data_IF_510862332497
#
_entry.id   IF_510862332497
#
_cell.length_a   1.000
_cell.length_b   1.000
_cell.length_c   1.000
_cell.angle_alpha   90.00
_cell.angle_beta   90.00
_cell.angle_gamma   90.00
#
_symmetry.space_group_name_H-M   'P 1'
#
loop_
_entity.id
_entity.type
_entity.pdbx_description
1 polymer ?
#
# COMPACT_ATOMS: atom_id res chain seq x y z
N UNK A 1 66.40 -12.51 12.94
CA UNK A 1 65.38 -13.13 13.64
C UNK A 1 64.51 -11.17 14.46
N UNK A 2 63.60 -10.78 13.65
CA UNK A 2 62.70 -10.00 13.67
C UNK A 2 62.14 -9.58 12.47
N UNK A 3 61.60 -10.74 11.71
CA UNK A 3 60.50 -10.59 10.64
C UNK A 3 59.55 -11.77 10.61
N UNK A 4 59.49 -12.45 11.58
CA UNK A 4 58.84 -13.36 11.65
C UNK A 4 57.50 -13.54 12.47
N UNK A 5 57.41 -12.21 12.85
CA UNK A 5 55.99 -12.12 14.40
C UNK A 5 55.09 -11.05 13.69
N UNK A 6 55.25 -10.97 12.72
CA UNK A 6 54.48 -9.40 11.71
C UNK A 6 53.06 -9.84 11.07
N UNK A 7 53.77 -11.45 10.43
CA UNK A 7 52.93 -11.70 9.35
C UNK A 7 51.93 -12.88 10.08
N UNK A 8 51.85 -13.14 11.87
CA UNK A 8 50.78 -14.19 12.02
C UNK A 8 49.59 -13.09 13.11
N UNK A 9 49.64 -12.14 12.70
CA UNK A 9 48.17 -10.78 13.04
C UNK A 9 47.70 -10.81 11.83
N UNK A 10 47.26 -11.72 11.06
CA UNK A 10 46.77 -11.30 9.59
C UNK A 10 45.35 -12.25 9.83
N UNK A 11 44.91 -12.98 10.14
CA UNK A 11 44.13 -13.97 10.70
C UNK A 11 42.97 -13.43 10.37
N UNK A 12 42.08 -13.18 9.14
CA UNK A 12 41.44 -13.28 8.07
C UNK A 12 40.08 -12.46 9.25
N UNK A 13 39.68 -11.33 9.59
CA UNK A 13 38.75 -10.61 9.74
C UNK A 13 37.12 -11.38 8.61
N UNK A 14 37.09 -12.27 8.49
CA UNK A 14 35.85 -13.02 8.07
C UNK A 14 34.73 -12.03 8.81
N UNK A 15 34.30 -10.92 8.24
CA UNK A 15 33.70 -10.87 8.01
C UNK A 15 32.14 -11.45 7.41
N UNK A 16 31.28 -11.95 8.54
CA UNK A 16 30.55 -13.47 7.82
C UNK A 16 29.52 -12.28 7.02
N UNK A 17 29.54 -12.66 5.80
CA UNK A 17 28.76 -12.38 4.78
C UNK A 17 27.69 -12.11 5.14
N UNK A 18 27.19 -10.53 5.59
CA UNK A 18 26.00 -10.38 5.85
C UNK A 18 25.11 -9.83 4.48
N UNK A 19 24.50 -11.20 3.88
CA UNK A 19 23.55 -11.03 3.37
C UNK A 19 22.35 -10.35 3.54
N UNK A 20 22.70 -9.25 3.09
CA UNK A 20 21.85 -8.50 3.24
C UNK A 20 20.95 -8.71 2.21
N UNK A 21 19.80 -9.72 2.18
CA UNK A 21 18.96 -9.75 1.66
C UNK A 21 18.37 -8.55 1.60
N UNK A 22 18.46 -8.29 -0.21
CA UNK A 22 17.37 -7.34 -0.41
C UNK A 22 15.83 -6.94 0.23
N UNK A 23 15.46 -5.83 0.68
CA UNK A 23 14.58 -5.82 1.63
C UNK A 23 13.58 -5.96 0.33
N UNK A 24 13.65 -5.78 -0.95
CA UNK A 24 12.71 -6.38 -1.80
C UNK A 24 12.97 -7.94 -2.59
N UNK A 25 13.62 -8.71 -2.12
CA UNK A 25 13.77 -9.98 -2.18
C UNK A 25 12.03 -10.63 -2.43
N UNK A 26 11.80 -11.16 -3.45
CA UNK A 26 10.46 -11.94 -4.07
C UNK A 26 9.43 -10.96 -4.14
N UNK A 27 9.72 -9.61 -3.99
CA UNK A 27 8.61 -8.33 -4.99
C UNK A 27 8.92 -9.00 -6.31
N UNK A 28 7.28 -9.02 -7.00
CA UNK A 28 6.75 -9.49 -8.21
C UNK A 28 5.49 -7.92 -8.62
N UNK A 29 5.27 -8.16 -9.68
CA UNK A 29 3.91 -7.71 -9.86
C UNK A 29 3.02 -8.05 -9.68
N UNK A 30 3.15 -9.16 -9.55
CA UNK A 30 1.68 -10.36 -9.20
C UNK A 30 1.35 -9.85 -7.51
N UNK A 31 1.91 -9.40 -6.93
CA UNK A 31 1.58 -8.48 -5.65
C UNK A 31 0.29 -7.32 -5.97
N UNK A 32 0.40 -6.66 -7.40
CA UNK A 32 -0.48 -5.80 -7.65
C UNK A 32 -1.66 -6.28 -8.24
N UNK A 33 -1.76 -7.19 -8.19
CA UNK A 33 -2.95 -8.24 -8.56
C UNK A 33 -3.71 -8.62 -6.97
N UNK A 34 -2.81 -9.33 -6.38
CA UNK A 34 -3.28 -9.98 -5.07
C UNK A 34 -3.64 -8.87 -3.94
N UNK A 35 -2.99 -7.47 -3.90
CA UNK A 35 -3.32 -7.23 -3.47
C UNK A 35 -4.96 -5.85 -3.80
N UNK A 36 -4.73 -5.83 -4.92
CA UNK A 36 -6.36 -5.92 -5.88
C UNK A 36 -7.42 -6.57 -5.34
N UNK A 37 -7.13 -8.18 -5.75
CA UNK A 37 -8.08 -8.86 -5.40
C UNK A 37 -8.64 -8.73 -3.54
N UNK A 38 -7.14 -8.48 -2.77
CA UNK A 38 -7.72 -7.88 -1.11
C UNK A 38 -8.48 -7.07 -0.84
N UNK A 39 -8.21 -5.83 -1.22
CA UNK A 39 -9.02 -4.77 -1.77
C UNK A 39 -10.12 -4.78 -2.18
N UNK A 40 -10.48 -5.54 -3.06
CA UNK A 40 -11.86 -5.59 -3.21
C UNK A 40 -12.99 -6.42 -2.59
N UNK A 41 -12.31 -7.53 -2.03
CA UNK A 41 -12.86 -8.28 -1.09
C UNK A 41 -13.32 -7.42 0.25
N UNK A 42 -11.88 -6.31 0.47
CA UNK A 42 -12.56 -5.44 1.84
C UNK A 42 -13.61 -4.53 1.44
N UNK A 43 -13.41 -4.32 0.37
CA UNK A 43 -14.63 -3.31 -0.13
C UNK A 43 -15.81 -3.85 -0.24
N UNK A 44 -16.04 -5.33 -0.64
CA UNK A 44 -17.45 -5.52 -0.38
C UNK A 44 -17.72 -6.28 0.72
N UNK A 45 -16.87 -6.82 1.78
CA UNK A 45 -17.32 -6.34 3.31
C UNK A 45 -18.12 -5.52 3.62
N UNK A 46 -16.97 -4.08 3.01
CA UNK A 46 -17.78 -2.94 3.67
C UNK A 46 -19.31 -2.22 3.19
N UNK A 47 -19.44 -2.90 1.56
CA UNK A 47 -20.98 -2.89 0.83
C UNK A 47 -22.04 -3.34 1.72
N UNK A 48 -21.79 -4.46 1.80
CA UNK A 48 -22.27 -5.13 2.91
C UNK A 48 -22.96 -4.52 4.31
N UNK A 49 -21.80 -4.12 4.92
CA UNK A 49 -21.89 -3.70 6.24
C UNK A 49 -22.70 -1.88 5.93
N UNK A 50 -22.74 -1.08 4.88
CA UNK A 50 -23.33 -0.57 4.95
C UNK A 50 -24.77 -0.62 4.49
N UNK A 51 -24.97 -1.52 3.78
CA UNK A 51 -26.41 -1.97 3.60
C UNK A 51 -27.09 -2.49 4.84
N UNK A 52 -26.82 -3.90 5.46
CA UNK A 52 -27.05 -3.40 6.64
C UNK A 52 -27.81 -2.52 7.84
N UNK A 53 -26.49 -1.49 7.76
CA UNK A 53 -26.67 -0.28 8.47
C UNK A 53 -28.04 0.47 8.21
N UNK A 54 -27.94 0.94 6.77
CA UNK A 54 -29.07 1.55 6.22
C UNK A 54 -30.52 0.96 5.86
N UNK A 55 -30.35 -0.18 5.34
CA UNK A 55 -31.99 -0.72 5.32
C UNK A 55 -31.89 -1.96 6.13
N UNK A 56 -31.70 -2.49 6.70
CA UNK A 56 -31.08 -3.80 7.73
C UNK A 56 -31.68 -3.48 8.97
N UNK A 57 -31.39 -1.75 9.16
CA UNK A 57 -32.08 -1.38 10.81
C UNK A 57 -31.13 -2.02 12.27
N UNK A 58 -30.77 -2.50 11.92
CA UNK A 58 -29.65 -2.62 13.07
C UNK A 58 -28.85 -1.63 13.72
N UNK A 59 -29.92 -1.55 15.08
CA UNK A 59 -29.04 -0.71 15.87
C UNK A 59 -27.67 -0.97 16.60
N UNK A 60 -27.76 -1.89 16.61
CA UNK A 60 -26.45 -2.36 16.98
C UNK A 60 -24.85 -1.86 16.34
N UNK A 61 -25.42 -2.15 15.12
CA UNK A 61 -24.34 -1.91 14.20
C UNK A 61 -24.25 -0.46 13.92
N UNK A 62 -25.26 0.55 14.30
CA UNK A 62 -24.91 2.68 14.35
C UNK A 62 -24.16 2.95 15.48
N UNK A 63 -23.97 1.82 16.66
CA UNK A 63 -23.23 2.44 17.45
C UNK A 63 -21.43 1.92 17.47
N UNK A 64 -21.37 0.93 16.59
CA UNK A 64 -20.01 0.82 16.05
C UNK A 64 -19.63 1.48 15.18
N UNK A 65 -20.47 1.85 14.13
CA UNK A 65 -20.01 2.90 12.46
C UNK A 65 -20.86 3.97 13.25
N UNK A 66 -20.36 4.98 13.59
CA UNK A 66 -20.74 6.05 14.09
C UNK A 66 -21.05 7.17 12.67
N UNK A 67 -20.14 7.06 11.61
CA UNK A 67 -20.30 7.83 10.45
C UNK A 67 -19.84 6.83 9.41
N UNK A 68 -21.30 6.51 9.03
CA UNK A 68 -21.83 5.32 7.83
C UNK A 68 -21.23 5.83 6.79
N UNK A 69 -21.17 7.46 6.61
CA UNK A 69 -21.17 7.93 5.35
C UNK A 69 -19.34 7.93 4.45
N UNK A 70 -18.64 7.44 6.13
CA UNK A 70 -17.30 7.32 5.93
C UNK A 70 -17.09 6.09 5.51
N UNK A 71 -17.84 5.20 6.11
CA UNK A 71 -17.75 3.66 5.31
C UNK A 71 -18.09 3.76 3.90
N UNK A 72 -19.74 4.55 3.40
CA UNK A 72 -19.47 4.73 2.06
C UNK A 72 -18.50 4.86 1.05
N UNK A 73 -17.79 6.25 1.68
CA UNK A 73 -16.76 6.62 1.14
C UNK A 73 -15.11 5.55 0.67
N UNK A 74 -15.24 5.09 1.96
CA UNK A 74 -14.00 4.14 2.18
C UNK A 74 -14.24 2.90 1.00
N UNK A 75 -15.71 2.05 1.09
CA UNK A 75 -16.08 1.30 0.06
C UNK A 75 -15.62 1.32 -1.33
N UNK A 76 -15.93 2.86 -1.78
CA UNK A 76 -15.87 3.65 -2.96
C UNK A 76 -14.76 3.69 -3.22
N UNK A 77 -13.81 3.94 -2.77
CA UNK A 77 -11.87 4.48 -3.00
C UNK A 77 -11.43 3.27 -2.99
N UNK A 78 -12.12 2.18 -1.75
CA UNK A 78 -11.26 0.43 -2.28
C UNK A 78 -11.63 -0.12 -3.88
N UNK A 79 -12.63 0.11 -4.29
CA UNK A 79 -13.52 -0.38 -5.38
C UNK A 79 -12.45 0.43 -6.80
N UNK A 80 -12.23 2.16 -6.47
CA UNK A 80 -11.40 2.89 -7.44
C UNK A 80 -10.04 2.62 -7.45
N UNK A 81 -9.49 2.14 -6.32
CA UNK A 81 -8.17 1.87 -5.96
C UNK A 81 -7.85 0.34 -6.59
N UNK A 82 -8.95 -0.37 -6.39
CA UNK A 82 -8.89 -2.13 -6.96
C UNK A 82 -8.70 -1.69 -8.66
N UNK A 83 -9.70 -1.30 -9.19
CA UNK A 83 -9.93 -0.48 -10.71
C UNK A 83 -8.37 -0.32 -11.14
N UNK A 84 -7.48 0.78 -10.29
CA UNK A 84 -6.67 1.60 -10.62
C UNK A 84 -5.42 0.41 -10.87
N UNK A 85 -6.09 -0.24 -9.60
CA UNK A 85 -3.86 -1.16 -9.33
C UNK A 85 -4.73 -2.86 -10.51
N UNK A 86 -5.58 -3.19 -10.81
CA UNK A 86 -5.86 -3.74 -11.74
C UNK A 86 -5.32 -3.66 -12.91
N UNK A 87 -6.10 -2.16 -13.15
CA UNK A 87 -5.42 -1.72 -14.85
C UNK A 87 -3.99 -1.69 -14.88
N UNK A 88 -3.50 -1.02 -13.85
CA UNK A 88 -1.67 -0.96 -13.88
C UNK A 88 -1.34 -2.18 -13.99
N UNK A 89 -1.41 -3.31 -13.74
CA UNK A 89 -0.83 -4.41 -13.60
C UNK A 89 -1.25 -4.54 -15.12
N UNK A 90 -2.55 -4.79 -15.55
CA UNK A 90 -2.81 -4.93 -17.14
C UNK A 90 -1.64 -4.37 -18.21
N UNK A 91 -1.89 -3.07 -18.12
CA UNK A 91 -0.69 -2.41 -18.84
C UNK A 91 0.52 -2.49 -18.86
N UNK A 92 1.37 -2.64 -17.52
CA UNK A 92 2.62 -2.86 -17.14
C UNK A 92 2.77 -4.60 -17.90
N UNK A 93 2.11 -5.25 -17.91
CA UNK A 93 2.16 -7.19 -18.20
C UNK A 93 2.55 -6.44 -20.22
N UNK A 94 1.08 -5.83 -20.54
CA UNK A 94 0.58 -5.87 -22.12
C UNK A 94 1.99 -5.07 -22.77
N UNK A 95 2.52 -3.41 -22.10
CA UNK A 95 3.90 -3.13 -22.82
C UNK A 95 4.79 -3.88 -22.48
N UNK A 96 4.59 -4.79 -22.01
CA UNK A 96 6.13 -5.05 -21.31
C UNK A 96 7.10 -4.45 -20.27
N UNK A 97 6.44 -3.39 -19.51
CA UNK A 97 7.13 -2.34 -18.65
C UNK A 97 7.74 -3.16 -17.22
N UNK A 98 9.09 -3.03 -16.97
CA UNK A 98 9.53 -3.60 -15.80
C UNK A 98 9.87 -2.51 -14.33
N UNK A 99 8.85 -2.89 -13.63
CA UNK A 99 8.70 -2.11 -12.50
C UNK A 99 9.60 -2.38 -11.59
N UNK A 100 10.40 -1.06 -11.20
CA UNK A 100 11.20 -1.01 -10.15
C UNK A 100 10.26 -1.48 -8.89
N UNK A 101 11.12 -2.12 -7.98
CA UNK A 101 10.48 -2.99 -6.72
C UNK A 101 9.74 -2.02 -5.78
N UNK A 102 10.41 -0.92 -5.04
CA UNK A 102 9.88 -0.05 -4.74
C UNK A 102 8.40 0.38 -5.05
N UNK A 103 8.59 0.75 -6.68
CA UNK A 103 7.17 1.17 -6.64
C UNK A 103 6.07 0.14 -6.97
N UNK A 104 6.15 -0.88 -6.78
CA UNK A 104 5.19 -2.10 -6.66
C UNK A 104 4.80 -2.26 -5.03
N UNK A 105 6.08 -1.73 -4.34
CA UNK A 105 5.53 -1.98 -2.59
C UNK A 105 4.82 -0.58 -2.46
N UNK A 106 5.15 0.75 -3.11
CA UNK A 106 4.44 1.96 -2.85
C UNK A 106 2.89 2.17 -3.08
N UNK A 107 2.75 1.10 -4.68
CA UNK A 107 1.28 0.89 -5.23
C UNK A 107 0.36 -0.26 -4.09
N UNK A 108 1.41 -1.43 -3.70
CA UNK A 108 0.45 -2.16 -3.11
C UNK A 108 0.01 -1.41 -0.96
N UNK A 109 0.78 -0.83 -0.52
CA UNK A 109 0.84 0.00 0.37
C UNK A 109 0.15 1.02 0.31
N UNK A 110 -0.32 1.90 -0.95
CA UNK A 110 -1.00 3.14 -1.11
C UNK A 110 -2.62 2.73 -0.99
N UNK A 111 -2.65 1.50 -1.72
CA UNK A 111 -3.88 0.78 -2.54
C UNK A 111 -5.01 0.54 -0.86
N UNK A 112 -4.07 0.13 -0.17
CA UNK A 112 -4.52 -0.40 1.06
C UNK A 112 -4.84 0.79 1.85
N UNK A 113 -3.52 1.39 2.23
CA UNK A 113 -3.62 2.55 3.73
C UNK A 113 -4.17 4.18 2.34
N UNK A 114 -4.65 4.37 1.51
CA UNK A 114 -5.38 5.24 1.12
C UNK A 114 -6.80 5.16 1.57
N UNK A 115 -7.78 4.08 1.21
CA UNK A 115 -8.95 4.03 1.72
C UNK A 115 -9.14 3.71 3.09
N UNK A 116 -8.54 2.94 3.72
CA UNK A 116 -8.27 2.91 5.02
C UNK A 116 -8.03 3.75 6.34
N UNK A 117 -7.94 4.94 5.78
CA UNK A 117 -8.11 6.52 6.73
C UNK A 117 -9.64 6.25 6.79
N UNK A 118 -10.81 6.11 5.59
CA UNK A 118 -12.26 6.56 5.89
C UNK A 118 -12.65 5.46 6.46
N UNK A 119 -12.11 4.54 6.36
CA UNK A 119 -12.64 3.04 7.35
C UNK A 119 -12.65 3.37 8.47
N UNK A 120 -11.07 4.00 9.23
CA UNK A 120 -11.38 4.46 10.55
C UNK A 120 -11.67 5.41 11.15
N UNK A 121 -12.48 6.64 9.95
CA UNK A 121 -12.84 7.60 10.31
C UNK A 121 -14.22 7.35 10.24
N UNK A 122 -14.79 6.28 9.78
CA UNK A 122 -16.46 5.32 9.94
C UNK A 122 -16.31 5.29 11.10
N UNK A 123 -15.91 4.27 12.53
CA UNK A 123 -15.59 4.22 13.80
C UNK A 123 -15.53 5.19 14.87
N UNK A 124 -14.27 5.79 13.82
CA UNK A 124 -13.91 7.17 15.10
C UNK A 124 -13.62 8.45 13.98
N UNK A 125 -14.85 9.09 14.09
CA UNK A 125 -15.08 10.21 13.04
C UNK A 125 -13.76 11.47 13.80
N UNK A 126 -13.20 11.68 14.87
CA UNK A 126 -12.11 12.56 15.36
C UNK A 126 -10.77 11.90 15.10
N UNK A 127 -10.41 10.75 14.30
CA UNK A 127 -9.34 10.02 14.28
C UNK A 127 -8.85 11.04 12.46
N UNK A 128 -7.39 11.02 12.31
CA UNK A 128 -6.53 11.95 11.82
C UNK A 128 -7.50 13.18 11.24
N UNK A 129 -7.63 13.60 11.95
CA UNK A 129 -7.76 15.22 12.00
C UNK A 129 -6.59 16.39 11.31
N UNK A 130 -6.65 16.70 10.50
CA UNK A 130 -5.13 17.52 9.58
C UNK A 130 -5.22 18.82 10.32
N UNK A 131 -5.39 19.29 11.72
CA UNK A 131 -5.60 20.16 12.35
C UNK A 131 -3.60 19.65 13.08
N UNK A 132 -4.24 18.43 13.22
CA UNK A 132 -2.90 18.02 14.04
C UNK A 132 -1.65 17.68 13.25
N UNK A 133 -0.07 17.76 13.68
CA UNK A 133 0.81 17.69 13.33
C UNK A 133 0.70 16.03 12.34
N UNK A 134 0.28 15.12 13.45
CA UNK A 134 0.60 13.87 13.48
C UNK A 134 -0.74 13.73 12.42
N UNK A 135 -1.65 14.13 12.84
CA UNK A 135 -2.93 13.95 11.54
C UNK A 135 -3.15 14.62 10.24
N UNK A 136 -1.52 15.24 9.92
CA UNK A 136 -1.04 15.57 8.79
C UNK A 136 -0.40 14.46 7.86
N UNK A 137 0.51 14.17 8.62
CA UNK A 137 1.71 12.77 8.40
C UNK A 137 0.59 12.06 8.02
N UNK A 138 -0.66 11.34 8.72
CA UNK A 138 -1.10 10.02 8.83
C UNK A 138 -2.37 10.34 7.20
N UNK A 139 -2.47 11.71 6.96
CA UNK A 139 -2.91 11.70 5.61
C UNK A 139 -2.35 11.64 4.59
N UNK A 140 -1.37 11.98 4.47
CA UNK A 140 0.02 12.16 3.34
C UNK A 140 0.60 10.76 3.16
N UNK A 141 0.78 9.86 4.40
CA UNK A 141 0.98 8.74 4.52
C UNK A 141 -0.08 7.78 3.60
N UNK A 142 -1.31 8.53 3.95
CA UNK A 142 -2.47 7.40 2.76
C UNK A 142 -2.00 8.01 1.18
N UNK A 143 -1.80 9.31 0.88
CA UNK A 143 -2.27 9.78 -0.33
C UNK A 143 -0.68 9.78 -1.16
N UNK A 144 0.50 9.82 -0.45
CA UNK A 144 1.89 10.03 -1.14
C UNK A 144 2.13 8.92 -1.94
N UNK A 145 2.42 7.34 -1.34
CA UNK A 145 2.38 6.13 -1.72
C UNK A 145 1.71 6.19 -3.32
N UNK A 146 0.67 6.06 -3.22
CA UNK A 146 -0.32 6.13 -4.18
C UNK A 146 -0.32 7.13 -5.44
N UNK A 147 -0.11 8.18 -4.75
CA UNK A 147 0.25 9.41 -6.15
C UNK A 147 1.64 9.07 -6.59
N UNK A 148 2.57 8.95 -6.26
CA UNK A 148 4.10 8.50 -6.43
C UNK A 148 3.85 7.38 -7.18
N UNK A 149 3.54 5.98 -6.97
CA UNK A 149 2.92 4.80 -7.77
C UNK A 149 2.28 5.16 -8.64
N UNK A 150 1.23 5.67 -8.78
CA UNK A 150 0.25 5.64 -10.23
C UNK A 150 0.99 6.46 -11.35
N UNK A 151 1.55 7.84 -10.34
CA UNK A 151 2.03 8.77 -11.42
C UNK A 151 3.11 8.18 -11.92
N UNK A 152 4.25 7.40 -11.34
CA UNK A 152 5.91 6.87 -12.27
C UNK A 152 5.60 5.89 -13.19
N UNK A 153 4.02 5.07 -12.74
CA UNK A 153 3.86 3.99 -13.64
C UNK A 153 3.00 4.62 -15.22
N UNK A 154 2.11 5.87 -14.72
CA UNK A 154 1.44 6.63 -16.19
C UNK A 154 2.70 7.36 -16.98
N UNK A 155 3.80 7.64 -15.98
CA UNK A 155 4.44 8.44 -16.90
C UNK A 155 5.77 7.12 -18.00
N UNK A 156 5.99 6.17 -17.17
CA UNK A 156 6.56 5.40 -17.83
C UNK A 156 5.34 4.65 -18.89
N UNK A 157 4.34 4.68 -18.90
CA UNK A 157 3.40 4.27 -19.84
C UNK A 157 3.79 5.22 -21.67
N UNK A 158 3.58 6.54 -20.75
CA UNK A 158 3.59 7.79 -21.97
C UNK A 158 4.66 7.89 -22.44
N UNK A 159 6.38 7.19 -21.48
CA UNK A 159 7.26 7.25 -22.52
C UNK A 159 7.69 5.31 -23.33
N UNK A 160 6.41 4.79 -22.84
CA UNK A 160 6.42 3.66 -23.53
C UNK A 160 5.40 3.75 -25.64
N UNK A 161 4.61 4.43 -25.39
CA UNK A 161 3.57 4.33 -26.13
C UNK A 161 3.99 5.69 -26.79
N UNK A 162 4.46 6.43 -26.67
CA UNK A 162 5.64 7.71 -27.96
C UNK A 162 6.64 7.61 -28.42
#
# INVERSE_FOLDING_TARGET
MKLSMAESIMSEVVIPNLSITPIFEGVSETWMLATAALAMLISLLEAWLATLIVYGRLDALKKVIVAPHNLIRSHVDYTIMTALLGFTYLVVVWLGIELPKWVIVLLCVGVLYNPFGFLVKAFKPTAGQAETVLGRIAVCAGFLPTTIGFGYVMFAVLVRVI
#
